data_IF_189265179295
#
_entry.id   IF_189265179295
#
_cell.length_a   1.000
_cell.length_b   1.000
_cell.length_c   1.000
_cell.angle_alpha   90.00
_cell.angle_beta   90.00
_cell.angle_gamma   90.00
#
_symmetry.space_group_name_H-M   'P 1'
#
loop_
_entity.id
_entity.type
_entity.pdbx_description
1 polymer ?
#
# COMPACT_ATOMS: atom_id res chain seq x y z
N UNK A 1 -25.10 12.07 -11.60
CA UNK A 1 -26.10 12.31 -10.44
C UNK A 1 -27.77 12.24 -9.88
N UNK A 2 -28.39 12.53 -10.71
CA UNK A 2 -29.91 12.77 -10.71
C UNK A 2 -30.43 11.41 -11.00
N UNK A 3 -29.83 10.40 -11.47
CA UNK A 3 -30.32 8.61 -11.75
C UNK A 3 -30.00 7.98 -10.97
N UNK A 4 -28.58 8.01 -9.94
CA UNK A 4 -28.37 7.24 -8.60
C UNK A 4 -29.81 7.14 -7.61
N UNK A 5 -30.03 6.12 -7.28
CA UNK A 5 -31.02 5.95 -6.53
C UNK A 5 -30.25 5.95 -4.89
N UNK A 6 -29.14 5.50 -4.98
CA UNK A 6 -28.29 6.06 -3.90
C UNK A 6 -26.63 6.09 -3.79
N UNK A 7 -26.06 7.33 -2.52
CA UNK A 7 -24.73 8.11 -2.92
C UNK A 7 -24.35 7.12 -1.34
N UNK A 8 -22.98 6.70 -1.81
CA UNK A 8 -22.41 6.27 -0.06
C UNK A 8 -21.23 7.36 0.17
N UNK A 9 -21.32 7.41 0.89
CA UNK A 9 -19.88 8.14 1.69
C UNK A 9 -18.82 7.50 2.42
N UNK A 10 -17.63 7.30 2.16
CA UNK A 10 -17.12 6.47 3.10
C UNK A 10 -16.02 7.10 3.75
N UNK A 11 -15.78 7.64 5.30
CA UNK A 11 -14.85 8.10 5.56
C UNK A 11 -13.66 7.83 5.26
N UNK A 12 -12.59 8.71 4.93
CA UNK A 12 -11.33 8.18 4.87
C UNK A 12 -10.52 7.79 6.18
N UNK A 13 -10.50 6.88 6.97
CA UNK A 13 -10.21 6.66 8.12
C UNK A 13 -9.09 4.98 7.98
N UNK A 14 -8.36 5.76 8.63
CA UNK A 14 -7.09 4.27 9.04
C UNK A 14 -6.91 4.08 10.68
N UNK A 15 -6.08 3.14 11.36
CA UNK A 15 -5.82 2.67 12.51
C UNK A 15 -4.34 3.18 12.97
N UNK A 16 -3.74 3.16 13.82
CA UNK A 16 -2.47 3.13 14.78
C UNK A 16 -1.75 1.63 13.81
N UNK A 17 -0.98 1.37 13.33
CA UNK A 17 -0.21 0.26 13.15
C UNK A 17 -0.08 -0.99 14.87
N UNK A 18 -1.02 -2.09 14.41
CA UNK A 18 -0.75 -2.80 15.54
C UNK A 18 1.00 -3.81 15.33
N UNK A 19 1.09 -3.20 17.20
CA UNK A 19 2.41 -4.22 17.57
C UNK A 19 2.63 -5.46 16.80
N UNK A 20 1.70 -6.18 16.86
CA UNK A 20 1.47 -7.36 16.88
C UNK A 20 0.37 -8.07 16.45
N UNK A 21 -0.05 -9.08 15.41
CA UNK A 21 -1.00 -10.09 14.70
C UNK A 21 -0.89 -11.15 14.73
N UNK A 22 0.10 -12.04 15.32
CA UNK A 22 0.13 -13.62 15.31
C UNK A 22 -0.03 -13.98 17.13
N UNK A 23 -1.30 -14.94 17.07
CA UNK A 23 -1.56 -15.26 18.55
C UNK A 23 -1.77 -16.93 17.89
N UNK A 24 -0.73 -17.70 18.41
CA UNK A 24 -0.64 -19.11 18.37
C UNK A 24 -0.92 -19.61 17.00
N UNK A 25 -2.01 -20.01 16.62
CA UNK A 25 -2.52 -20.50 15.27
C UNK A 25 -2.90 -19.64 14.64
N UNK A 26 -3.53 -18.38 14.63
CA UNK A 26 -3.91 -17.21 13.98
C UNK A 26 -2.87 -16.24 13.35
N UNK A 27 -3.22 -15.57 12.96
CA UNK A 27 -2.45 -14.48 12.37
C UNK A 27 -3.46 -13.24 11.41
N UNK A 28 -3.25 -12.40 11.59
CA UNK A 28 -4.00 -11.04 11.07
C UNK A 28 -3.32 -10.97 9.73
N UNK A 29 -4.11 -10.26 8.61
CA UNK A 29 -3.86 -10.04 6.92
C UNK A 29 -5.00 -9.28 6.43
N UNK A 30 -4.14 -8.22 5.78
CA UNK A 30 -4.64 -7.29 5.11
C UNK A 30 -5.10 -6.05 5.84
N UNK A 31 -6.34 -5.58 5.73
CA UNK A 31 -7.30 -4.37 6.52
C UNK A 31 -7.39 -4.85 8.36
N UNK A 32 -7.28 -6.11 8.48
CA UNK A 32 -7.67 -6.68 10.13
C UNK A 32 -6.08 -6.43 10.44
N UNK A 33 -5.10 -6.46 9.82
CA UNK A 33 -3.58 -6.31 10.26
C UNK A 33 -2.96 -4.91 10.34
N UNK A 34 -3.16 -4.09 9.05
CA UNK A 34 -3.07 -2.85 8.65
C UNK A 34 -3.88 -2.55 7.65
N UNK A 35 -5.14 -1.65 8.38
CA UNK A 35 -6.30 -1.03 7.67
C UNK A 35 -5.17 0.41 7.49
N UNK A 36 -5.51 0.88 6.45
CA UNK A 36 -4.84 1.80 5.70
C UNK A 36 -5.53 3.04 5.35
N UNK A 37 -5.48 4.54 5.06
CA UNK A 37 -5.90 5.35 4.45
C UNK A 37 -5.81 5.42 2.32
N UNK A 38 -6.80 4.92 2.52
CA UNK A 38 -7.63 4.65 0.89
C UNK A 38 -6.90 5.38 -0.39
N UNK A 39 -5.48 5.60 -0.18
CA UNK A 39 -4.88 6.10 -0.96
C UNK A 39 -4.13 5.32 -1.56
N UNK A 40 -3.52 5.35 -3.01
CA UNK A 40 -3.13 4.23 -4.00
C UNK A 40 -3.12 3.27 -4.21
N UNK A 41 -4.37 2.83 -4.04
CA UNK A 41 -4.59 1.27 -3.36
C UNK A 41 -3.38 0.24 -3.00
N UNK A 42 -3.00 1.06 -1.65
CA UNK A 42 -2.08 0.18 -1.39
C UNK A 42 -2.72 -1.02 -0.34
N UNK A 43 -3.79 -0.42 0.38
CA UNK A 43 -4.33 -2.11 1.44
C UNK A 43 -4.81 -3.02 0.64
N UNK A 44 -5.95 -3.33 -0.66
CA UNK A 44 -5.41 -4.11 -1.39
C UNK A 44 -4.30 -4.77 -1.86
N UNK A 45 -3.12 -3.72 -2.22
CA UNK A 45 -1.92 -4.53 -2.93
C UNK A 45 -1.22 -5.10 -1.99
N UNK A 46 -1.14 -4.95 -0.67
CA UNK A 46 -0.35 -5.16 0.88
C UNK A 46 -1.18 -6.33 0.69
N UNK A 47 -3.01 -6.92 1.10
CA UNK A 47 -2.97 -7.41 1.44
C UNK A 47 -2.96 -8.84 0.35
N UNK A 48 -2.60 -8.27 -1.04
CA UNK A 48 -2.15 -9.42 -1.98
C UNK A 48 -0.90 -9.73 -1.75
N UNK A 49 0.03 -9.15 -1.67
CA UNK A 49 1.77 -8.93 -1.13
C UNK A 49 1.50 -9.96 0.08
N UNK A 50 0.60 -9.89 1.50
CA UNK A 50 0.70 -10.67 2.19
C UNK A 50 0.24 -12.09 2.65
N UNK A 51 -0.39 -12.43 1.50
CA UNK A 51 -1.50 -13.99 1.07
C UNK A 51 -0.16 -14.52 0.00
N UNK A 52 0.62 -14.76 -0.60
CA UNK A 52 1.69 -14.69 -0.85
C UNK A 52 2.73 -14.70 -0.29
N UNK A 53 3.34 -14.04 1.00
CA UNK A 53 4.36 -14.02 2.04
C UNK A 53 3.67 -15.39 3.48
N UNK A 54 2.61 -15.39 3.31
CA UNK A 54 2.23 -15.89 4.27
C UNK A 54 2.16 -17.34 3.42
N UNK A 55 2.06 -17.84 2.34
CA UNK A 55 1.81 -18.71 1.96
C UNK A 55 3.14 -19.42 1.35
N UNK A 56 4.35 -18.32 1.02
CA UNK A 56 5.29 -18.58 1.21
C UNK A 56 6.44 -19.11 2.91
N UNK A 57 5.95 -18.63 3.84
CA UNK A 57 6.44 -18.81 5.34
C UNK A 57 5.99 -19.83 5.44
N UNK A 58 4.92 -20.40 5.33
CA UNK A 58 4.07 -21.93 5.51
C UNK A 58 4.66 -22.64 4.77
N UNK A 59 5.26 -22.74 3.58
CA UNK A 59 5.50 -23.71 2.56
C UNK A 59 7.44 -24.10 2.95
N UNK A 60 7.84 -23.01 3.30
CA UNK A 60 9.00 -22.98 3.64
C UNK A 60 9.37 -23.58 5.34
N UNK A 61 8.91 -23.43 6.12
CA UNK A 61 8.87 -23.29 7.54
C UNK A 61 7.59 -24.36 8.05
N UNK A 62 6.82 -24.57 7.05
CA UNK A 62 5.66 -25.97 7.59
C UNK A 62 4.35 -24.95 8.14
N UNK A 63 3.07 -25.94 8.40
CA UNK A 63 1.95 -24.87 8.72
C UNK A 63 1.96 -24.87 10.77
N UNK A 64 2.90 -24.69 11.47
CA UNK A 64 3.01 -24.16 12.44
C UNK A 64 3.22 -21.96 12.73
N UNK A 65 2.95 -22.58 14.14
CA UNK A 65 3.15 -20.62 14.59
C UNK A 65 4.37 -19.67 14.20
N UNK A 66 5.19 -20.93 13.72
CA UNK A 66 6.65 -20.22 13.41
C UNK A 66 6.50 -19.87 12.37
N UNK A 67 5.71 -20.10 11.08
CA UNK A 67 5.52 -19.65 9.69
C UNK A 67 4.47 -18.40 10.04
N UNK A 68 3.73 -18.29 10.98
CA UNK A 68 3.01 -16.92 11.09
C UNK A 68 3.74 -16.38 11.81
N UNK A 69 4.59 -16.33 12.46
CA UNK A 69 5.44 -15.13 13.55
C UNK A 69 6.20 -14.59 12.35
N UNK A 70 7.24 -15.96 11.02
CA UNK A 70 8.22 -14.92 10.21
C UNK A 70 7.65 -14.21 9.14
N UNK A 71 6.30 -14.67 9.00
CA UNK A 71 5.47 -13.70 8.22
C UNK A 71 4.97 -12.39 8.87
N UNK A 72 4.76 -12.25 10.23
CA UNK A 72 4.44 -10.93 10.75
C UNK A 72 5.66 -10.14 10.62
N UNK A 73 6.44 -11.21 11.20
CA UNK A 73 7.97 -10.01 10.72
C UNK A 73 8.52 -9.02 9.86
N UNK A 74 8.06 -10.26 8.45
CA UNK A 74 8.47 -9.57 7.31
C UNK A 74 7.51 -8.35 7.18
N UNK A 75 6.08 -8.69 7.46
CA UNK A 75 5.23 -7.99 6.60
C UNK A 75 4.78 -6.28 7.91
N UNK A 76 4.53 -6.76 9.05
CA UNK A 76 4.79 -5.99 9.94
C UNK A 76 5.70 -4.20 9.86
N UNK A 77 7.14 -4.00 9.70
CA UNK A 77 7.64 -3.01 9.92
C UNK A 77 6.97 -2.64 8.15
N UNK A 78 6.84 -3.11 7.18
CA UNK A 78 6.70 -2.86 6.16
C UNK A 78 5.45 -2.56 5.68
N UNK A 79 3.85 -3.11 5.96
CA UNK A 79 2.70 -2.20 5.79
C UNK A 79 2.47 -0.82 7.04
N UNK A 80 3.35 -1.14 8.15
CA UNK A 80 3.80 0.09 8.96
C UNK A 80 3.81 1.06 8.13
N UNK A 81 4.99 1.05 7.47
CA UNK A 81 5.76 2.06 7.08
C UNK A 81 4.57 3.18 5.98
N UNK A 82 4.23 2.05 5.24
CA UNK A 82 3.20 2.55 4.14
C UNK A 82 2.08 3.29 4.96
N UNK A 83 1.53 2.92 5.77
CA UNK A 83 0.71 3.14 6.45
C UNK A 83 0.64 4.42 7.21
N UNK A 84 1.93 4.80 8.19
CA UNK A 84 2.54 6.32 8.43
C UNK A 84 2.91 7.05 7.37
N UNK A 85 3.15 6.40 6.07
CA UNK A 85 3.79 7.32 5.28
C UNK A 85 2.22 7.96 4.47
N UNK A 86 1.19 6.93 4.40
CA UNK A 86 0.07 7.96 3.60
C UNK A 86 -1.00 8.70 4.20
N UNK A 87 -0.60 8.87 5.84
CA UNK A 87 -0.93 9.66 6.48
C UNK A 87 -0.66 11.24 6.44
N UNK A 88 0.60 11.35 6.15
CA UNK A 88 1.59 12.46 5.58
C UNK A 88 1.10 13.18 4.53
N UNK A 89 1.29 12.41 3.18
CA UNK A 89 1.50 12.96 2.20
C UNK A 89 1.56 11.83 1.07
N UNK A 90 0.72 11.07 1.12
CA UNK A 90 0.61 10.12 0.12
C UNK A 90 0.57 10.40 -1.53
N UNK A 91 0.04 9.70 -2.49
CA UNK A 91 0.13 9.90 -3.67
C UNK A 91 -0.78 11.08 -4.38
N UNK A 92 -1.57 11.13 -2.91
CA UNK A 92 -2.78 12.62 -3.50
C UNK A 92 -1.77 14.24 -3.56
N UNK A 93 -0.56 13.79 -3.12
CA UNK A 93 0.44 15.31 -2.31
C UNK A 93 -0.07 15.80 -3.99
N UNK A 94 0.45 15.31 -4.79
CA UNK A 94 0.45 15.46 -6.24
C UNK A 94 -1.17 16.06 -6.82
N UNK A 95 -2.05 16.24 -6.51
CA UNK A 95 -3.15 16.31 -6.59
C UNK A 95 -4.13 17.52 -5.45
N UNK A 96 -3.07 17.66 -4.18
CA UNK A 96 -3.05 18.81 -3.38
C UNK A 96 -2.72 20.08 -4.13
N UNK A 97 -1.22 19.61 -4.86
CA UNK A 97 -0.59 20.71 -5.66
C UNK A 97 -1.27 21.30 -6.63
N UNK A 98 -1.81 20.40 -7.53
CA UNK A 98 -2.56 21.06 -9.01
C UNK A 98 -3.85 21.88 -8.24
N UNK A 99 -4.70 21.57 -7.18
CA UNK A 99 -6.07 22.23 -6.27
C UNK A 99 -5.42 24.12 -5.94
N UNK A 100 -4.16 23.76 -5.09
CA UNK A 100 -3.76 24.71 -4.77
C UNK A 100 -3.19 25.96 -5.64
N UNK A 101 -2.52 25.21 -7.08
CA UNK A 101 -2.81 26.34 -8.37
C UNK A 101 -3.29 26.82 -8.94
N UNK A 102 -4.53 25.76 -9.53
CA UNK A 102 -5.18 25.33 -10.69
C UNK A 102 -6.33 26.65 -10.43
N UNK A 103 -6.50 27.42 -9.31
CA UNK A 103 -7.84 28.15 -9.81
C UNK A 103 -8.79 27.95 -9.94
N UNK A 104 -9.14 27.04 -9.73
CA UNK A 104 -10.52 26.06 -10.40
C UNK A 104 -11.00 25.51 -11.32
N UNK A 105 -9.94 26.01 -12.62
CA UNK A 105 -9.93 25.36 -13.85
C UNK A 105 -8.62 25.79 -14.52
N UNK A 106 -8.46 24.38 -15.91
CA UNK A 106 -7.07 24.60 -16.64
C UNK A 106 -7.50 24.15 -17.90
N UNK A 107 -7.21 24.03 -18.89
CA UNK A 107 -7.26 23.24 -20.09
C UNK A 107 -5.96 22.05 -20.52
N UNK A 108 -4.97 22.30 -19.55
CA UNK A 108 -3.65 21.23 -19.76
C UNK A 108 -2.99 21.30 -18.67
N UNK A 109 -3.11 20.23 -17.69
CA UNK A 109 -2.37 20.42 -16.66
C UNK A 109 -1.36 20.75 -16.51
N UNK A 110 0.10 20.33 -17.41
CA UNK A 110 1.05 21.36 -17.65
C UNK A 110 1.08 22.67 -17.47
N UNK A 111 0.38 23.54 -17.57
CA UNK A 111 0.05 24.49 -17.04
C UNK A 111 0.31 24.81 -15.34
N UNK A 112 -0.52 24.04 -14.83
CA UNK A 112 0.04 23.81 -12.98
C UNK A 112 0.71 23.22 -12.65
N UNK A 113 1.69 22.29 -13.63
CA UNK A 113 2.89 21.33 -12.67
C UNK A 113 3.30 20.36 -13.45
N UNK A 114 5.04 20.88 -13.88
CA UNK A 114 5.30 20.51 -15.10
C UNK A 114 5.35 19.00 -14.84
N UNK A 115 5.93 18.16 -15.87
CA UNK A 115 6.08 16.47 -16.65
C UNK A 115 7.47 16.43 -15.37
N UNK A 116 8.54 17.40 -14.92
CA UNK A 116 9.80 16.60 -14.60
C UNK A 116 9.07 16.67 -12.87
N UNK A 117 8.55 17.98 -12.38
CA UNK A 117 7.74 17.84 -11.12
C UNK A 117 6.64 16.71 -10.72
N UNK A 118 5.54 16.14 -11.74
CA UNK A 118 5.05 14.84 -11.77
C UNK A 118 6.17 13.88 -11.43
N UNK A 119 6.99 13.56 -12.43
CA UNK A 119 8.17 12.17 -12.37
C UNK A 119 8.88 12.07 -10.74
N UNK A 120 8.98 13.17 -10.82
CA UNK A 120 10.33 13.47 -9.17
C UNK A 120 9.26 13.21 -8.25
N UNK A 121 8.06 13.13 -8.00
CA UNK A 121 6.93 13.26 -6.86
C UNK A 121 6.66 11.56 -7.03
N UNK A 122 6.69 11.14 -8.34
CA UNK A 122 5.85 10.30 -8.50
C UNK A 122 7.11 8.87 -7.66
N UNK A 123 8.36 9.36 -8.84
CA UNK A 123 9.90 8.32 -8.14
C UNK A 123 9.68 8.51 -6.59
N UNK A 124 9.56 9.69 -5.96
CA UNK A 124 9.79 9.63 -4.48
C UNK A 124 8.78 8.89 -3.94
N UNK A 125 7.63 8.49 -4.49
CA UNK A 125 6.33 7.57 -3.85
C UNK A 125 6.59 6.54 -3.81
N UNK A 126 7.28 5.80 -5.03
CA UNK A 126 7.65 4.30 -5.79
C UNK A 126 8.25 4.13 -4.85
N UNK A 127 9.63 5.12 -4.44
CA UNK A 127 10.91 4.40 -3.34
C UNK A 127 10.10 4.34 -1.94
N UNK A 128 8.96 4.87 -1.58
CA UNK A 128 8.71 4.97 -0.13
C UNK A 128 7.64 3.69 0.26
N UNK A 129 7.23 3.44 -1.07
CA UNK A 129 6.07 2.24 -1.18
C UNK A 129 6.64 1.11 -1.28
N UNK A 130 8.02 1.03 -1.47
CA UNK A 130 8.71 -0.20 -2.01
C UNK A 130 8.44 -0.48 -3.68
N UNK A 131 8.02 0.32 -4.34
CA UNK A 131 7.17 0.28 -5.21
C UNK A 131 8.26 0.19 -6.94
N UNK A 132 9.56 0.00 -6.64
CA UNK A 132 10.65 0.01 -7.36
C UNK A 132 10.32 -0.97 -9.00
N UNK A 133 10.06 -0.46 -10.01
CA UNK A 133 9.44 -1.49 -10.85
C UNK A 133 10.96 -2.08 -11.37
N UNK A 134 11.85 -1.99 -11.62
CA UNK A 134 13.40 -2.10 -12.10
C UNK A 134 13.72 -3.15 -11.11
N UNK A 135 13.37 -3.36 -9.93
CA UNK A 135 13.61 -4.10 -8.48
C UNK A 135 12.68 -5.24 -8.81
N UNK A 136 11.52 -4.93 -8.90
CA UNK A 136 10.35 -5.43 -8.75
C UNK A 136 10.36 -7.25 -9.96
N UNK A 137 10.55 -6.35 -10.97
CA UNK A 137 10.58 -7.29 -12.42
C UNK A 137 12.14 -8.05 -12.49
N UNK A 138 13.07 -7.76 -11.98
CA UNK A 138 13.76 -8.43 -11.72
C UNK A 138 14.27 -9.21 -10.61
N UNK A 139 13.35 -9.58 -9.60
CA UNK A 139 12.99 -10.23 -8.43
C UNK A 139 12.86 -11.40 -8.61
N UNK A 140 13.30 -12.79 -8.06
CA UNK A 140 13.40 -13.73 -8.30
C UNK A 140 12.02 -13.94 -7.97
N UNK A 141 11.10 -14.84 -8.32
CA UNK A 141 9.64 -15.32 -7.78
C UNK A 141 9.54 -15.87 -6.43
N UNK A 142 9.23 -16.10 -5.66
CA UNK A 142 9.21 -16.21 -4.51
C UNK A 142 8.67 -17.41 -4.27
N UNK A 143 8.06 -18.16 -5.23
CA UNK A 143 8.00 -19.71 -5.23
C UNK A 143 8.84 -20.27 -6.35
N UNK A 144 9.68 -20.05 -6.82
CA UNK A 144 9.97 -20.70 -7.76
C UNK A 144 11.89 -21.23 -7.55
N UNK A 145 11.59 -21.58 -6.29
CA UNK A 145 12.59 -22.32 -5.62
C UNK A 145 12.09 -23.95 -5.35
N UNK A 146 10.57 -23.90 -5.40
CA UNK A 146 10.21 -24.75 -4.61
C UNK A 146 9.04 -25.54 -6.03
N UNK A 147 9.16 -25.06 -6.98
CA UNK A 147 8.94 -25.63 -8.38
C UNK A 147 9.77 -26.26 -9.39
#
# INVERSE_FOLDING_TARGET
ISETSSIYEYPMVDRDPLEKWTFERTTLLGDAAHPTYPVGSNGASQAIIDARKLAFHLQVTGTNEKALLNYEKEMLPLTTKITLANRDSGPDALLQVVEDRCAGSFNDVQEIISQNELEAHSQKYKSVAGLNIEKLNNSNSILSSFI
#
